data_IF_331563692965
#
_entry.id   IF_331563692965
#
_cell.length_a   1.000
_cell.length_b   1.000
_cell.length_c   1.000
_cell.angle_alpha   90.00
_cell.angle_beta   90.00
_cell.angle_gamma   90.00
#
_symmetry.space_group_name_H-M   'P 1'
#
loop_
_entity.id
_entity.type
_entity.pdbx_description
1 polymer ?
#
# COMPACT_ATOMS: atom_id res chain seq x y z
N UNK A 1 2.92 7.03 -11.27
CA UNK A 1 2.25 6.79 -12.59
C UNK A 1 0.95 7.33 -12.13
N UNK A 2 0.67 8.67 -13.55
CA UNK A 2 -0.77 8.93 -13.22
C UNK A 2 -1.82 8.31 -15.01
N UNK A 3 -2.94 8.21 -14.34
CA UNK A 3 -3.84 7.75 -15.54
C UNK A 3 -5.03 8.35 -15.49
N UNK A 4 -5.45 9.37 -16.68
CA UNK A 4 -4.76 9.51 -17.78
C UNK A 4 -3.77 10.98 -17.14
N UNK A 5 -4.08 11.74 -16.11
CA UNK A 5 -3.13 13.00 -15.42
C UNK A 5 -3.05 12.73 -13.77
N UNK A 6 -2.70 13.54 -13.61
CA UNK A 6 -2.37 14.11 -12.18
C UNK A 6 -3.59 14.98 -11.44
N UNK A 7 -4.14 15.72 -11.98
CA UNK A 7 -5.17 16.20 -12.29
C UNK A 7 -6.39 15.63 -12.29
N UNK A 8 -6.72 14.54 -13.44
CA UNK A 8 -7.95 13.55 -13.39
C UNK A 8 -7.80 13.01 -11.85
N UNK A 9 -6.74 12.40 -11.79
CA UNK A 9 -7.00 11.40 -10.88
C UNK A 9 -6.29 12.15 -8.99
N UNK A 10 -6.17 13.40 -9.25
CA UNK A 10 -6.43 13.89 -7.95
C UNK A 10 -7.11 13.28 -6.30
N UNK A 11 -7.22 12.76 -5.77
CA UNK A 11 -8.16 12.66 -4.71
C UNK A 11 -8.19 11.00 -4.51
N UNK A 12 -7.81 10.72 -5.67
CA UNK A 12 -8.83 8.88 -6.04
C UNK A 12 -7.88 8.29 -5.05
N UNK A 13 -8.47 7.21 -4.15
CA UNK A 13 -8.00 6.05 -3.34
C UNK A 13 -8.00 4.96 -4.31
N UNK A 14 -8.09 4.95 -5.22
CA UNK A 14 -8.38 3.58 -6.48
C UNK A 14 -6.81 3.47 -6.93
N UNK A 15 -6.66 2.25 -6.43
CA UNK A 15 -5.54 1.60 -7.25
C UNK A 15 -5.52 0.55 -7.79
N UNK A 16 -4.72 0.06 -8.49
CA UNK A 16 -4.94 -1.41 -9.56
C UNK A 16 -3.90 -2.29 -8.84
N UNK A 17 -4.83 -3.63 -8.42
CA UNK A 17 -3.66 -4.91 -8.26
C UNK A 17 -3.73 -5.39 -9.74
N UNK A 18 -2.59 -5.85 -10.06
CA UNK A 18 -2.18 -6.46 -11.59
C UNK A 18 -1.79 -7.70 -10.99
N UNK A 19 -2.81 -9.04 -11.44
CA UNK A 19 -2.25 -10.10 -11.30
C UNK A 19 -2.20 -10.56 -12.76
N UNK A 20 -1.04 -11.98 -12.63
CA UNK A 20 -0.78 -12.33 -14.11
C UNK A 20 -0.49 -14.07 -13.48
N UNK A 21 -0.77 -15.02 -14.20
CA UNK A 21 -0.80 -16.47 -14.91
C UNK A 21 0.66 -16.55 -14.49
N UNK A 22 1.23 -17.19 -13.89
CA UNK A 22 2.92 -17.56 -14.58
C UNK A 22 2.97 -18.59 -15.74
N UNK A 23 2.13 -19.41 -15.71
CA UNK A 23 2.10 -20.38 -17.33
C UNK A 23 1.64 -19.93 -18.70
N UNK A 24 0.92 -18.89 -18.37
CA UNK A 24 0.09 -17.86 -20.09
C UNK A 24 0.38 -16.61 -19.99
N UNK A 25 0.82 -16.29 -18.70
CA UNK A 25 1.10 -14.67 -18.89
C UNK A 25 -0.21 -13.98 -19.13
N UNK A 26 -1.59 -14.87 -18.86
CA UNK A 26 -2.66 -14.65 -18.66
C UNK A 26 -2.73 -13.06 -17.75
N UNK A 27 -3.21 -11.36 -18.02
CA UNK A 27 -3.21 -11.25 -16.65
C UNK A 27 -4.82 -10.67 -16.21
N UNK A 28 -4.78 -9.99 -15.17
CA UNK A 28 -6.08 -9.46 -14.69
C UNK A 28 -5.58 -8.17 -13.49
N UNK A 29 -6.77 -7.24 -13.92
CA UNK A 29 -6.77 -6.69 -13.08
C UNK A 29 -7.91 -6.14 -12.05
N UNK A 30 -7.74 -5.46 -10.82
CA UNK A 30 -8.74 -5.22 -10.28
C UNK A 30 -8.33 -4.02 -9.25
N UNK A 31 -9.60 -3.37 -8.54
CA UNK A 31 -9.43 -1.91 -8.32
C UNK A 31 -9.37 -2.57 -6.47
N UNK A 32 -8.34 -1.71 -6.05
CA UNK A 32 -7.86 -1.40 -4.64
C UNK A 32 -8.77 -0.19 -4.60
N UNK A 33 -9.33 -0.32 -3.20
CA UNK A 33 -9.06 1.09 -2.27
C UNK A 33 -8.06 1.47 -1.08
N UNK A 34 -6.97 2.15 -1.35
CA UNK A 34 -6.86 3.10 0.26
C UNK A 34 -7.93 3.73 0.67
N UNK A 35 -7.53 3.55 2.24
CA UNK A 35 -8.19 4.15 3.35
C UNK A 35 -8.55 5.86 3.43
N UNK A 36 -7.41 6.28 2.67
CA UNK A 36 -7.58 8.52 2.41
C UNK A 36 -6.81 8.61 1.16
N UNK A 37 -7.12 9.32 0.71
CA UNK A 37 -6.12 9.94 -0.46
C UNK A 37 -5.22 11.00 -0.24
N UNK A 38 -5.21 11.18 1.09
CA UNK A 38 -4.04 11.79 1.28
C UNK A 38 -2.57 11.16 1.50
N UNK A 39 -2.90 9.37 1.85
CA UNK A 39 -1.82 8.58 1.92
C UNK A 39 -0.46 8.95 1.29
N UNK A 40 0.80 8.32 1.37
CA UNK A 40 1.98 8.16 0.20
C UNK A 40 1.76 6.84 -0.23
N UNK A 41 1.20 6.13 -0.04
CA UNK A 41 0.03 4.94 -1.36
C UNK A 41 0.48 3.42 0.08
N UNK A 42 0.50 2.85 -1.06
CA UNK A 42 0.71 1.26 -0.77
C UNK A 42 2.09 1.19 -0.88
N UNK A 43 3.03 0.93 0.07
CA UNK A 43 4.42 0.47 -0.06
C UNK A 43 4.74 -1.20 0.20
N UNK A 44 4.14 -1.64 0.43
CA UNK A 44 4.63 -3.28 0.00
C UNK A 44 3.36 -3.98 0.09
N UNK A 45 3.54 -5.50 -0.98
CA UNK A 45 2.40 -6.42 -0.91
C UNK A 45 2.97 -7.71 -0.55
N UNK A 46 2.31 -8.38 0.34
CA UNK A 46 2.92 -10.02 0.41
C UNK A 46 1.91 -10.90 0.03
N UNK A 47 2.23 -12.22 -0.67
CA UNK A 47 0.77 -13.34 -0.77
C UNK A 47 0.94 -13.73 0.58
N UNK A 48 -0.63 -14.18 1.04
CA UNK A 48 -1.19 -14.86 1.91
C UNK A 48 -1.54 -16.33 1.35
N UNK A 49 -2.29 -15.93 0.52
CA UNK A 49 -3.02 -17.48 -0.64
C UNK A 49 -2.69 -17.24 -2.01
N UNK A 50 -3.19 -18.03 -2.63
CA UNK A 50 -3.66 -17.59 -4.34
C UNK A 50 -4.82 -16.44 -4.71
N UNK A 51 -5.17 -15.91 -3.85
CA UNK A 51 -6.10 -15.02 -4.00
C UNK A 51 -6.59 -13.77 -2.75
N UNK A 52 -5.72 -14.41 -1.92
CA UNK A 52 -5.49 -13.20 -0.75
C UNK A 52 -3.96 -12.61 -0.55
N UNK A 53 -4.26 -11.63 0.02
CA UNK A 53 -3.00 -10.81 0.23
C UNK A 53 -3.06 -10.06 1.20
N UNK A 54 -1.25 -9.15 1.46
CA UNK A 54 -1.62 -7.85 2.25
C UNK A 54 -1.18 -6.98 2.13
N UNK A 55 -1.42 -5.78 1.63
CA UNK A 55 -1.08 -4.12 1.74
C UNK A 55 -0.64 -3.78 2.92
N UNK A 56 1.00 -2.89 2.78
CA UNK A 56 0.94 -2.24 3.94
C UNK A 56 0.79 -0.65 3.24
N UNK A 57 0.07 0.19 3.49
CA UNK A 57 -0.47 1.90 3.61
C UNK A 57 -0.06 2.44 4.43
N UNK A 58 0.57 3.66 3.92
CA UNK A 58 0.88 4.45 4.79
C UNK A 58 0.87 6.47 4.51
N UNK A 59 1.42 7.02 5.24
CA UNK A 59 2.00 8.33 5.13
C UNK A 59 3.38 8.52 5.24
N UNK A 60 3.91 9.39 4.92
CA UNK A 60 5.33 10.18 4.89
C UNK A 60 6.28 10.54 5.85
N UNK A 61 4.75 10.01 7.16
CA UNK A 61 5.61 10.80 8.33
C UNK A 61 6.16 9.60 9.44
N UNK A 62 7.45 10.22 10.43
CA UNK A 62 8.13 9.71 11.02
C UNK A 62 7.25 8.81 12.25
N UNK A 63 7.10 8.17 12.78
CA UNK A 63 6.41 7.68 14.28
C UNK A 63 7.00 8.34 15.24
N UNK A 64 6.41 8.63 16.47
CA UNK A 64 6.50 9.14 17.52
C UNK A 64 7.40 10.29 17.16
N UNK A 65 7.40 11.12 16.47
CA UNK A 65 8.23 12.39 15.67
C UNK A 65 7.13 13.87 16.77
N UNK A 66 8.17 14.22 17.84
CA UNK A 66 7.30 15.38 18.38
C UNK A 66 6.29 16.42 17.72
N UNK A 67 6.76 16.71 16.18
CA UNK A 67 6.37 17.97 15.67
C UNK A 67 5.31 17.25 15.15
N UNK A 68 5.52 16.48 13.77
CA UNK A 68 4.65 15.98 12.73
C UNK A 68 4.77 14.27 13.16
N UNK A 69 3.62 13.61 13.95
CA UNK A 69 3.84 12.53 14.24
C UNK A 69 3.39 11.85 12.96
N UNK A 70 3.67 10.47 12.55
CA UNK A 70 2.41 10.11 11.42
C UNK A 70 1.08 9.40 12.25
N UNK A 71 0.22 9.58 11.58
CA UNK A 71 -1.04 8.82 11.96
C UNK A 71 -1.30 7.85 10.96
N UNK A 72 -0.88 7.09 10.50
CA UNK A 72 -1.36 6.11 9.67
C UNK A 72 0.03 5.04 9.27
N UNK A 73 0.14 4.05 9.48
CA UNK A 73 0.90 2.80 8.94
C UNK A 73 0.32 1.75 9.13
N UNK A 74 -0.42 1.19 8.55
CA UNK A 74 -1.26 0.35 8.48
C UNK A 74 -1.49 -1.17 7.44
N UNK A 75 -1.32 -2.26 7.99
CA UNK A 75 -1.19 -3.81 7.00
C UNK A 75 -2.90 -4.34 7.12
N UNK A 76 -3.26 -4.44 5.67
CA UNK A 76 -4.42 -4.79 5.07
C UNK A 76 -4.15 -6.04 4.77
N UNK A 77 -5.46 -7.19 5.26
CA UNK A 77 -5.39 -8.09 4.04
C UNK A 77 -6.45 -7.78 2.94
N UNK A 78 -6.58 -8.29 2.02
CA UNK A 78 -7.22 -8.49 1.10
C UNK A 78 -7.29 -9.39 0.00
N UNK A 79 -8.90 -9.87 -0.70
CA UNK A 79 -9.32 -10.73 -1.09
C UNK A 79 -9.47 -10.61 -2.64
N UNK A 80 -8.82 -10.65 -4.07
CA UNK A 80 -9.33 -10.78 -5.43
C UNK A 80 -10.93 -11.48 -5.49
N UNK A 81 -11.20 -12.43 -4.90
CA UNK A 81 -12.64 -13.44 -4.90
C UNK A 81 -13.31 -12.34 -4.82
N UNK A 82 -14.48 -12.34 -6.06
CA UNK A 82 -15.57 -11.48 -6.35
C UNK A 82 -15.53 -10.25 -6.38
N UNK A 83 -13.99 -9.69 -6.37
CA UNK A 83 -13.72 -8.75 -7.43
C UNK A 83 -14.08 -8.62 -8.58
N UNK A 84 -14.56 -7.36 -9.35
CA UNK A 84 -14.47 -6.93 -11.11
C UNK A 84 -13.39 -7.38 -11.39
N UNK A 85 -13.44 -8.48 -12.38
CA UNK A 85 -12.07 -8.05 -13.51
C UNK A 85 -12.26 -6.29 -14.21
N UNK A 86 -11.61 -5.87 -14.49
CA UNK A 86 -11.11 -4.73 -14.79
C UNK A 86 -10.29 -4.43 -16.05
N UNK A 87 -9.80 -5.34 -16.19
CA UNK A 87 -8.74 -5.93 -17.43
C UNK A 87 -9.33 -5.40 -18.75
N UNK A 88 -9.51 -4.99 -19.99
CA UNK A 88 -9.64 -4.66 -21.50
C UNK A 88 -9.38 -5.85 -21.89
N UNK A 89 -10.53 -6.73 -22.65
CA UNK A 89 -10.54 -7.37 -23.50
C UNK A 89 -9.81 -7.59 -24.55
N UNK A 90 -9.94 -6.31 -25.49
CA UNK A 90 -9.28 -6.19 -26.62
C UNK A 90 -7.91 -5.43 -26.16
N UNK A 91 -6.94 -5.71 -24.71
CA UNK A 91 -5.80 -4.92 -24.36
C UNK A 91 -5.87 -3.55 -25.39
N UNK A 92 -6.39 -2.54 -25.38
CA UNK A 92 -5.79 -0.95 -26.15
C UNK A 92 -5.26 -0.64 -25.59
N UNK A 93 -4.52 0.54 -25.65
CA UNK A 93 -3.63 1.22 -24.98
C UNK A 93 -4.06 2.24 -24.08
N UNK A 94 -5.29 2.58 -24.51
CA UNK A 94 -6.30 3.39 -23.56
C UNK A 94 -6.87 2.90 -22.10
N UNK A 95 -6.32 1.13 -21.84
CA UNK A 95 -7.16 -0.09 -21.25
C UNK A 95 -9.12 0.42 -21.23
N UNK A 96 -9.40 -0.49 -20.48
CA UNK A 96 -10.99 -0.23 -20.11
C UNK A 96 -11.29 0.94 -19.82
N UNK A 97 -12.39 1.54 -20.67
CA UNK A 97 -12.85 3.23 -20.09
C UNK A 97 -14.17 2.27 -19.08
N UNK A 98 -14.51 3.18 -18.36
CA UNK A 98 -16.37 3.38 -17.80
C UNK A 98 -16.16 5.06 -18.00
N UNK A 99 -17.37 4.55 -18.93
CA UNK A 99 -18.38 5.63 -19.69
C UNK A 99 -17.09 6.89 -20.06
N UNK A 100 -16.17 5.95 -20.26
CA UNK A 100 -15.04 7.33 -20.95
C UNK A 100 -13.83 7.75 -20.12
N UNK A 101 -14.21 7.27 -18.91
CA UNK A 101 -13.64 7.21 -17.64
C UNK A 101 -12.51 5.83 -17.45
N UNK A 102 -10.95 6.23 -17.12
CA UNK A 102 -10.40 5.31 -16.61
C UNK A 102 -10.97 4.90 -15.06
N UNK A 103 -10.32 3.72 -14.33
CA UNK A 103 -10.73 3.27 -13.17
C UNK A 103 -10.42 4.31 -12.18
N UNK A 104 -9.74 4.85 -12.20
CA UNK A 104 -8.66 6.01 -11.15
C UNK A 104 -9.48 7.13 -11.39
N UNK A 105 -10.13 7.51 -12.73
CA UNK A 105 -10.76 8.79 -12.15
C UNK A 105 -12.80 8.66 -12.08
N UNK A 106 -12.56 7.15 -11.34
CA UNK A 106 -13.95 7.31 -10.72
C UNK A 106 -13.63 7.13 -9.30
N UNK A 107 -12.42 7.71 -8.54
CA UNK A 107 -12.25 8.19 -7.39
C UNK A 107 -12.06 7.57 -5.96
N UNK A 108 -13.24 6.79 -5.81
CA UNK A 108 -13.87 5.89 -4.64
C UNK A 108 -14.61 5.05 -4.70
N UNK A 109 -15.37 4.41 -3.80
CA UNK A 109 -16.11 3.14 -3.57
C UNK A 109 -17.42 3.75 -4.43
N UNK A 110 -17.98 4.72 -4.36
CA UNK A 110 -19.21 5.41 -5.01
C UNK A 110 -18.72 5.48 -6.34
N UNK A 111 -18.46 5.89 -6.90
CA UNK A 111 -17.97 5.95 -7.93
C UNK A 111 -17.65 4.46 -8.59
N UNK A 112 -16.49 3.77 -8.08
CA UNK A 112 -17.05 2.26 -8.53
C UNK A 112 -17.70 1.62 -8.42
N UNK A 113 -19.16 2.24 -7.48
CA UNK A 113 -20.10 1.45 -7.41
C UNK A 113 -21.34 2.13 -8.68
N UNK A 114 -21.35 2.96 -9.06
CA UNK A 114 -22.12 3.23 -10.27
C UNK A 114 -21.37 3.03 -11.70
N UNK A 115 -20.36 2.47 -11.53
CA UNK A 115 -19.73 2.12 -12.99
C UNK A 115 -20.09 0.62 -12.72
N UNK A 116 -20.38 -0.02 -11.87
CA UNK A 116 -20.54 -1.87 -11.88
C UNK A 116 -19.62 -1.95 -11.24
N UNK A 117 -18.47 -1.44 -11.06
CA UNK A 117 -17.53 -1.85 -10.16
C UNK A 117 -17.17 -2.25 -8.50
N UNK A 118 -16.94 -4.15 -8.34
CA UNK A 118 -16.67 -4.55 -7.05
C UNK A 118 -15.05 -3.85 -6.67
N UNK A 119 -14.85 -3.53 -6.42
CA UNK A 119 -13.42 -3.49 -5.86
C UNK A 119 -13.40 -4.94 -4.64
N UNK A 120 -11.37 -5.22 -4.35
CA UNK A 120 -11.59 -6.08 -3.53
C UNK A 120 -11.84 -5.70 -2.34
N UNK A 121 -12.00 -6.88 -1.62
CA UNK A 121 -12.40 -7.07 -0.07
C UNK A 121 -11.27 -6.71 0.57
N UNK A 122 -11.23 -6.00 1.60
CA UNK A 122 -9.97 -5.21 2.44
C UNK A 122 -10.56 -5.31 3.86
N UNK A 123 -9.52 -5.79 4.87
CA UNK A 123 -9.89 -5.82 6.18
C UNK A 123 -8.37 -5.26 7.05
N UNK A 124 -8.80 -4.63 7.88
CA UNK A 124 -7.59 -4.25 8.83
C UNK A 124 -6.69 -5.42 9.54
N UNK A 125 -5.48 -5.74 9.38
CA UNK A 125 -4.99 -6.68 9.92
C UNK A 125 -3.69 -5.93 11.60
N UNK A 126 -3.33 -5.18 11.40
CA UNK A 126 -2.23 -4.56 12.24
C UNK A 126 -2.40 -3.18 11.79
N UNK A 127 -2.31 -2.43 13.18
CA UNK A 127 -1.86 -0.92 13.22
C UNK A 127 -0.56 -0.89 13.39
N UNK A 128 0.52 -0.97 12.44
CA UNK A 128 1.78 -0.52 13.30
C UNK A 128 2.20 0.47 14.22
N UNK A 129 1.17 1.20 14.25
CA UNK A 129 1.74 2.94 14.77
C UNK A 129 1.15 2.38 16.61
N UNK A 130 0.16 1.74 16.32
CA UNK A 130 0.09 0.93 18.28
C UNK A 130 0.52 -0.61 18.66
N UNK A 131 0.47 -1.54 17.18
CA UNK A 131 1.06 -2.51 17.53
C UNK A 131 2.31 -3.18 17.92
N UNK A 132 3.18 -1.92 17.57
CA UNK A 132 4.79 -1.78 17.43
C UNK A 132 5.13 -1.02 19.07
N UNK A 133 5.78 -1.33 19.94
CA UNK A 133 6.04 -0.89 21.09
C UNK A 133 7.26 -1.19 21.62
N UNK A 134 8.59 -0.19 21.82
CA UNK A 134 8.20 1.61 21.44
C UNK A 134 7.06 1.64 20.55
N UNK A 135 6.60 2.77 19.87
CA UNK A 135 6.22 3.22 18.70
C UNK A 135 7.32 3.27 17.34
N UNK A 136 6.96 2.54 16.32
CA UNK A 136 7.07 2.10 15.13
C UNK A 136 7.89 3.73 14.78
N UNK A 137 9.52 4.13 14.84
CA UNK A 137 9.70 4.69 14.47
C UNK A 137 9.90 5.65 13.08
N UNK A 138 10.04 4.72 11.96
CA UNK A 138 10.28 5.02 10.96
C UNK A 138 9.26 5.90 10.01
N UNK A 139 9.75 6.14 8.99
CA UNK A 139 8.82 7.04 8.09
C UNK A 139 8.21 5.94 6.92
N UNK A 140 9.29 5.05 6.49
CA UNK A 140 8.53 4.24 5.27
C UNK A 140 9.03 2.97 6.28
N UNK A 141 7.59 1.84 6.13
CA UNK A 141 7.54 0.45 6.32
C UNK A 141 7.59 0.10 4.84
N UNK A 142 8.78 -0.48 4.36
CA UNK A 142 8.72 -1.62 3.17
C UNK A 142 9.40 -3.19 3.46
N UNK A 143 8.49 -4.06 3.12
CA UNK A 143 8.95 -5.23 3.29
C UNK A 143 8.31 -6.08 4.49
N UNK A 144 7.42 -7.11 4.02
CA UNK A 144 6.28 -7.40 4.60
C UNK A 144 6.41 -9.20 4.16
N UNK A 145 6.64 -10.30 5.20
CA UNK A 145 6.33 -11.29 5.22
C UNK A 145 5.43 -11.87 6.18
N UNK A 146 4.46 -13.20 6.01
CA UNK A 146 3.82 -14.16 6.86
C UNK A 146 4.93 -14.95 7.01
N UNK A 147 5.55 -15.29 8.14
CA UNK A 147 5.98 -16.51 8.75
C UNK A 147 5.07 -17.55 9.68
N UNK A 148 4.79 -18.19 8.77
CA UNK A 148 3.93 -19.58 9.56
C UNK A 148 2.20 -19.07 9.02
N UNK A 149 1.53 -18.74 10.19
CA UNK A 149 -0.32 -18.31 9.83
C UNK A 149 -0.50 -17.34 10.53
N UNK A 150 0.54 -16.52 11.63
CA UNK A 150 -0.02 -15.48 12.36
C UNK A 150 1.21 -14.53 12.81
N UNK A 151 2.33 -14.64 12.60
CA UNK A 151 3.37 -13.88 12.44
C UNK A 151 4.09 -12.68 11.30
N UNK A 152 3.99 -11.55 11.38
CA UNK A 152 4.66 -10.69 10.45
C UNK A 152 5.89 -10.37 11.00
N UNK A 153 7.04 -10.67 9.31
CA UNK A 153 8.13 -9.86 9.93
C UNK A 153 8.20 -8.77 8.70
N UNK A 154 8.18 -7.42 9.81
CA UNK A 154 8.09 -6.13 8.63
C UNK A 154 9.54 -5.37 8.70
N UNK A 155 10.03 -4.82 7.76
CA UNK A 155 11.07 -4.09 7.75
C UNK A 155 11.03 -2.90 7.33
N UNK A 156 11.78 -1.47 7.83
CA UNK A 156 11.80 -0.39 7.18
C UNK A 156 12.45 -0.16 5.87
N UNK A 157 12.58 0.71 5.25
CA UNK A 157 13.74 1.25 4.35
C UNK A 157 13.78 2.28 4.81
N UNK A 158 15.58 2.54 4.94
CA UNK A 158 15.69 3.23 5.29
C UNK A 158 16.71 4.15 4.49
N UNK A 159 16.05 4.06 3.12
CA UNK A 159 16.99 4.90 2.07
C UNK A 159 18.37 4.85 2.60
N UNK A 160 19.25 3.73 2.91
CA UNK A 160 20.79 3.55 3.33
C UNK A 160 20.99 4.43 4.20
N UNK A 161 20.06 5.16 5.26
CA UNK A 161 20.62 6.21 6.15
C UNK A 161 20.45 6.91 6.13
N UNK A 162 20.26 7.66 4.39
CA UNK A 162 20.26 9.22 4.12
C UNK A 162 19.35 9.62 3.52
N UNK A 163 19.14 10.81 3.09
CA UNK A 163 18.21 11.70 2.63
C UNK A 163 18.79 12.86 1.36
N UNK A 164 17.82 12.85 0.37
CA UNK A 164 18.78 14.30 -0.44
C UNK A 164 18.66 15.03 0.35
N UNK A 165 19.89 16.08 0.47
CA UNK A 165 20.10 17.63 1.40
C UNK A 165 19.69 18.57 0.82
N UNK A 166 18.97 18.72 -0.49
CA UNK A 166 18.13 19.19 -1.25
C UNK A 166 19.31 20.20 -2.51
N UNK A 167 20.65 20.16 -2.19
CA UNK A 167 22.02 20.58 -2.97
C UNK A 167 22.77 19.77 -3.25
N UNK A 168 21.82 18.62 -4.40
CA UNK A 168 22.69 17.77 -4.80
C UNK A 168 23.58 16.93 -3.97
N UNK A 169 23.66 17.02 -2.85
CA UNK A 169 24.39 15.56 -1.95
C UNK A 169 23.16 15.17 -0.90
N UNK A 170 23.89 14.15 0.02
CA UNK A 170 23.00 13.86 0.77
C UNK A 170 23.55 13.82 2.05
N UNK A 171 22.65 14.02 3.41
CA UNK A 171 22.37 13.90 4.39
C UNK A 171 21.88 12.55 5.53
N UNK A 172 22.57 12.70 6.68
CA UNK A 172 21.65 11.43 7.49
C UNK A 172 20.27 11.46 7.65
N UNK A 173 19.67 10.31 7.13
CA UNK A 173 18.11 10.63 7.78
C UNK A 173 18.41 10.26 8.97
N UNK A 174 17.83 11.13 9.85
CA UNK A 174 17.89 11.12 11.33
C UNK A 174 16.57 10.84 12.00
N UNK A 175 16.17 9.71 12.27
CA UNK A 175 14.90 9.60 13.42
C UNK A 175 14.27 10.15 14.64
N UNK A 176 13.40 11.54 14.12
CA UNK A 176 13.16 12.33 15.08
C UNK A 176 13.13 11.92 16.56
N UNK A 177 12.23 10.99 16.63
CA UNK A 177 12.14 10.53 18.15
C UNK A 177 13.57 10.30 18.81
N UNK A 178 14.38 9.90 18.59
CA UNK A 178 15.76 9.59 19.25
C UNK A 178 17.11 10.40 18.42
N UNK A 179 16.74 11.17 17.38
CA UNK A 179 17.87 11.24 17.32
C UNK A 179 19.67 10.98 16.37
N UNK A 180 19.11 9.41 16.54
CA UNK A 180 19.57 8.55 15.55
C UNK A 180 19.68 8.29 14.26
N UNK A 181 20.65 8.00 13.53
CA UNK A 181 20.68 7.52 11.97
C UNK A 181 19.83 6.70 11.78
N UNK A 182 19.14 6.38 11.02
CA UNK A 182 17.66 5.74 10.73
C UNK A 182 18.63 4.53 9.63
N UNK A 183 18.61 2.90 10.41
CA UNK A 183 18.75 1.63 10.17
C UNK A 183 17.84 0.62 9.60
N UNK A 184 17.81 -0.19 8.72
CA UNK A 184 16.93 -0.93 8.41
C UNK A 184 17.11 -2.07 9.62
N UNK A 185 15.60 -2.21 10.31
CA UNK A 185 15.44 -2.93 11.63
C UNK A 185 13.89 -4.24 11.11
N UNK A 186 14.05 -5.39 11.38
CA UNK A 186 13.00 -6.10 11.36
C UNK A 186 12.20 -6.32 12.07
N UNK A 187 10.64 -6.23 12.42
CA UNK A 187 9.79 -6.09 13.92
C UNK A 187 9.04 -7.78 13.04
N UNK A 188 8.98 -8.29 14.24
CA UNK A 188 8.49 -9.32 14.73
C UNK A 188 7.16 -9.32 15.20
N UNK A 189 5.99 -9.37 14.47
CA UNK A 189 4.53 -8.75 15.37
C UNK A 189 3.95 -10.55 15.04
N UNK A 190 3.71 -10.84 16.35
CA UNK A 190 2.50 -12.01 16.28
C UNK A 190 1.07 -11.17 16.34
N UNK A 191 0.05 -12.38 15.47
CA UNK A 191 -1.23 -11.53 15.40
C UNK A 191 -2.17 -12.58 16.12
N UNK A 192 -3.43 -11.46 16.66
CA UNK A 192 -4.46 -12.31 17.64
C UNK A 192 -4.69 -13.73 16.74
N UNK A 193 -5.55 -13.21 15.41
CA UNK A 193 -5.95 -13.99 14.64
C UNK A 193 -5.29 -14.42 13.27
N UNK A 194 -4.79 -15.90 12.93
CA UNK A 194 -3.95 -16.35 11.99
C UNK A 194 -4.55 -15.70 10.96
N UNK A 195 -3.99 -15.73 9.89
CA UNK A 195 -4.07 -15.42 8.64
C UNK A 195 -4.33 -16.39 7.15
N UNK A 196 -3.83 -17.97 7.98
CA UNK A 196 -4.34 -18.43 7.16
C UNK A 196 -4.88 -20.00 7.56
#
# INVERSE_FOLDING_TARGET
MYNPSSSAVSGSTVLRVVSFDLATGTTKQYAYLMENSSLTGCSEIAAVTNTTFLALERDGLYGGDPAKPAAFKKVFKFDLAGATDISDASNAASGKLYNGLTVEQLKNQAGLTTAGVVPVTKTLVLDLLMGISPVYPHDKAEGLTLIGNDLLAISNDDDFGVVDNGSNGFAPKILPATGKVDVNRIYFVKLATPLR
#
